data_IF_422354650823
#
_entry.id   IF_422354650823
#
_cell.length_a   1.000
_cell.length_b   1.000
_cell.length_c   1.000
_cell.angle_alpha   90.00
_cell.angle_beta   90.00
_cell.angle_gamma   90.00
#
_symmetry.space_group_name_H-M   'P 1'
#
loop_
_entity.id
_entity.type
_entity.pdbx_description
1 polymer ?
#
# COMPACT_ATOMS: atom_id res chain seq x y z
N UNK A 1 -9.74 29.12 -5.86
CA UNK A 1 -9.10 29.42 -4.69
C UNK A 1 -8.71 27.96 -3.47
N UNK A 2 -10.18 27.63 -3.45
CA UNK A 2 -10.77 27.21 -2.51
C UNK A 2 -10.06 25.55 -2.44
N UNK A 3 -10.30 25.30 -3.87
CA UNK A 3 -9.50 23.36 -4.60
C UNK A 3 -8.57 23.55 -4.83
N UNK A 4 -7.54 25.16 -5.15
CA UNK A 4 -5.73 24.54 -4.76
C UNK A 4 -5.55 24.46 -3.44
N UNK A 5 -6.22 24.86 -2.55
CA UNK A 5 -5.50 24.84 -0.92
C UNK A 5 -6.03 23.31 -0.62
N UNK A 6 -7.13 22.77 -1.41
CA UNK A 6 -7.62 21.09 -0.85
C UNK A 6 -6.56 20.53 -1.59
N UNK A 7 -5.95 21.22 -2.78
CA UNK A 7 -4.83 20.41 -3.48
C UNK A 7 -3.91 20.15 -2.62
N UNK A 8 -3.39 21.35 -2.46
CA UNK A 8 -2.06 21.65 -1.53
C UNK A 8 -1.83 20.73 -0.10
N UNK A 9 -3.09 21.17 0.32
CA UNK A 9 -3.05 20.06 2.10
C UNK A 9 -3.15 18.78 1.78
N UNK A 10 -3.54 18.44 0.43
CA UNK A 10 -3.60 16.91 0.22
C UNK A 10 -2.35 16.27 -0.10
N UNK A 11 -1.49 17.37 -0.78
CA UNK A 11 0.20 16.93 -1.38
C UNK A 11 0.82 16.88 -0.25
N UNK A 12 0.31 17.67 1.10
CA UNK A 12 1.27 18.05 1.98
C UNK A 12 1.21 16.63 2.61
N UNK A 13 -0.08 16.25 2.96
CA UNK A 13 -0.52 14.84 3.75
C UNK A 13 0.05 13.83 2.92
N UNK A 14 0.32 13.93 1.41
CA UNK A 14 0.94 12.38 1.24
C UNK A 14 2.36 12.83 0.88
N UNK A 15 3.13 14.09 1.11
CA UNK A 15 3.99 13.73 0.92
C UNK A 15 4.99 13.67 2.61
N UNK A 16 3.84 13.35 3.61
CA UNK A 16 4.06 13.88 5.24
C UNK A 16 3.90 12.21 5.05
N UNK A 17 3.23 11.54 4.39
CA UNK A 17 2.86 9.85 4.49
C UNK A 17 4.44 8.98 3.79
N UNK A 18 4.33 10.00 2.68
CA UNK A 18 5.28 9.21 1.72
C UNK A 18 6.65 9.49 2.93
N UNK A 19 7.01 10.60 3.38
CA UNK A 19 8.33 10.65 4.33
C UNK A 19 8.36 9.37 5.56
N UNK A 20 7.07 9.12 6.02
CA UNK A 20 7.10 8.55 7.02
C UNK A 20 6.88 6.84 6.68
N UNK A 21 6.27 6.83 5.38
CA UNK A 21 6.72 5.42 5.02
C UNK A 21 7.46 5.37 4.49
N UNK A 22 8.21 5.90 3.41
CA UNK A 22 9.98 5.92 3.38
C UNK A 22 10.90 5.23 4.66
N UNK A 23 10.76 6.04 6.07
CA UNK A 23 11.20 5.59 6.73
C UNK A 23 10.47 4.25 7.84
N UNK A 24 9.29 3.98 7.00
CA UNK A 24 9.60 2.44 8.04
C UNK A 24 9.63 1.60 6.88
N UNK A 25 9.96 2.03 5.95
CA UNK A 25 10.66 0.72 4.70
C UNK A 25 12.32 0.94 4.76
N UNK A 26 12.50 2.08 4.57
CA UNK A 26 14.39 2.37 4.34
C UNK A 26 14.59 2.73 6.10
N UNK A 27 14.30 3.13 6.74
CA UNK A 27 14.96 3.76 8.12
C UNK A 27 15.79 2.50 8.62
N UNK A 28 16.93 3.31 9.28
CA UNK A 28 17.69 2.13 10.11
C UNK A 28 17.13 1.30 10.75
N UNK A 29 17.96 -0.07 10.95
CA UNK A 29 17.33 -1.31 11.50
C UNK A 29 16.40 -0.72 12.73
N UNK A 30 14.63 -0.29 12.98
CA UNK A 30 14.60 -0.06 13.88
C UNK A 30 14.23 -1.28 14.79
N UNK A 31 14.81 -1.06 16.27
CA UNK A 31 15.06 -1.53 17.31
C UNK A 31 13.83 -2.44 17.60
N UNK A 32 12.67 -1.92 17.18
CA UNK A 32 11.15 -2.05 18.18
C UNK A 32 10.21 -2.19 16.94
N UNK A 33 9.87 -3.94 16.63
CA UNK A 33 8.81 -4.27 15.65
C UNK A 33 7.98 -3.55 15.60
N UNK A 34 7.23 -3.42 17.07
CA UNK A 34 5.70 -2.09 17.95
C UNK A 34 5.82 -0.77 17.09
N UNK A 35 6.89 -0.51 16.87
CA UNK A 35 6.58 1.04 16.17
C UNK A 35 6.48 0.70 14.72
N UNK A 36 6.85 -0.56 13.97
CA UNK A 36 6.69 -0.49 12.63
C UNK A 36 5.32 -0.15 12.21
N UNK A 37 4.59 -1.82 13.41
CA UNK A 37 3.01 -1.87 13.24
C UNK A 37 2.37 -0.98 13.76
N UNK A 38 2.69 0.18 14.32
CA UNK A 38 2.37 1.83 14.67
C UNK A 38 2.20 2.34 13.27
N UNK A 39 3.13 2.33 12.65
CA UNK A 39 3.24 3.30 11.59
C UNK A 39 2.60 2.69 10.71
N UNK A 40 2.31 1.47 10.52
CA UNK A 40 1.41 0.62 9.56
C UNK A 40 -0.20 0.98 10.07
N UNK A 41 -0.45 1.01 10.94
CA UNK A 41 -1.79 1.26 11.14
C UNK A 41 -1.86 2.87 11.20
N UNK A 42 -1.09 3.34 11.58
CA UNK A 42 -1.13 4.55 11.32
C UNK A 42 -1.37 5.31 9.19
N UNK A 43 -0.34 4.25 8.71
CA UNK A 43 -1.01 4.41 7.58
C UNK A 43 -2.04 4.02 6.93
N UNK A 44 -2.45 2.86 7.07
CA UNK A 44 -3.99 2.41 6.63
C UNK A 44 -4.94 3.43 7.02
N UNK A 45 -4.93 3.71 8.25
CA UNK A 45 -5.97 4.56 8.89
C UNK A 45 -6.16 6.16 7.79
N UNK A 46 -4.89 6.37 7.08
CA UNK A 46 -4.91 7.59 6.45
C UNK A 46 -5.76 7.24 5.29
N UNK A 47 -5.36 6.18 4.41
CA UNK A 47 -6.13 5.79 3.69
C UNK A 47 -7.59 5.06 3.84
N UNK A 48 -7.76 5.10 4.98
CA UNK A 48 -9.12 4.88 5.09
C UNK A 48 -10.02 6.12 5.47
N UNK A 49 -9.31 7.23 6.45
CA UNK A 49 -9.78 8.34 6.52
C UNK A 49 -10.27 9.16 5.29
N UNK A 50 -9.05 9.10 4.81
CA UNK A 50 -8.92 10.50 3.10
C UNK A 50 -9.54 9.71 1.77
N UNK A 51 -9.57 8.29 1.51
CA UNK A 51 -9.85 7.48 0.46
C UNK A 51 -11.23 6.38 0.99
N UNK A 52 -11.68 6.34 1.78
CA UNK A 52 -12.70 5.69 2.23
C UNK A 52 -12.71 4.06 2.30
N UNK A 53 -11.26 3.75 2.12
CA UNK A 53 -10.90 2.14 2.04
C UNK A 53 -11.16 1.32 3.18
N UNK A 54 -11.34 0.23 2.45
CA UNK A 54 -11.93 -0.94 3.86
C UNK A 54 -11.33 -2.33 3.21
N UNK A 55 -10.97 -3.36 4.34
CA UNK A 55 -10.49 -4.50 4.54
C UNK A 55 -11.10 -5.24 3.01
N UNK A 56 -12.28 -5.05 3.18
CA UNK A 56 -13.58 -5.78 1.93
C UNK A 56 -13.47 -5.04 0.22
N UNK A 57 -12.71 -3.49 0.24
CA UNK A 57 -12.64 -3.14 -1.35
C UNK A 57 -11.83 -4.18 -2.37
N UNK A 58 -12.15 -4.04 -3.40
CA UNK A 58 -11.48 -4.88 -4.31
C UNK A 58 -10.26 -3.93 -5.06
N UNK A 59 -9.74 -4.01 -5.67
CA UNK A 59 -8.77 -3.64 -6.62
C UNK A 59 -9.30 -2.43 -7.46
N UNK A 60 -10.37 -2.73 -7.91
CA UNK A 60 -11.15 -2.26 -9.11
C UNK A 60 -12.21 -1.01 -7.74
N UNK A 61 -12.39 -1.00 -7.00
CA UNK A 61 -12.60 0.12 -6.29
C UNK A 61 -11.20 0.58 -5.30
N UNK A 62 -10.76 0.32 -5.56
CA UNK A 62 -9.71 1.05 -4.52
C UNK A 62 -8.74 2.07 -5.86
N UNK A 63 -9.03 1.39 -6.87
CA UNK A 63 -8.30 2.42 -7.70
C UNK A 63 -9.70 3.41 -8.71
N UNK A 64 -10.69 3.42 -8.05
CA UNK A 64 -11.85 4.47 -8.28
C UNK A 64 -11.84 5.27 -7.06
N UNK A 65 -11.20 4.91 -6.05
CA UNK A 65 -11.02 5.62 -4.35
C UNK A 65 -10.26 6.12 -5.02
N UNK A 66 -8.78 5.79 -5.11
CA UNK A 66 -7.13 6.80 -5.13
C UNK A 66 -7.09 6.26 -6.69
N UNK A 67 -7.61 7.16 -6.98
CA UNK A 67 -7.30 8.01 -8.28
C UNK A 67 -5.78 7.98 -9.28
N UNK A 68 -4.73 8.27 -7.89
CA UNK A 68 -3.05 8.67 -7.74
C UNK A 68 -2.79 7.23 -7.78
N UNK A 69 -2.20 7.16 -9.18
CA UNK A 69 -1.10 5.73 -9.31
C UNK A 69 -0.35 5.36 -8.27
N UNK A 70 0.53 6.61 -7.86
CA UNK A 70 1.33 6.53 -7.21
C UNK A 70 1.42 5.59 -5.51
N UNK A 71 -0.07 6.93 -5.45
CA UNK A 71 -0.98 6.36 -3.73
C UNK A 71 -1.34 5.29 -3.94
N UNK A 72 -1.77 4.98 -4.75
CA UNK A 72 -2.74 3.44 -5.23
C UNK A 72 -1.60 2.34 -5.02
N UNK A 73 -0.28 2.62 -5.58
CA UNK A 73 0.85 1.68 -5.69
C UNK A 73 1.40 1.43 -3.98
N UNK A 74 1.33 2.59 -3.38
CA UNK A 74 1.31 2.50 -2.16
C UNK A 74 0.95 1.49 -1.16
N UNK A 75 -0.29 1.67 -1.66
CA UNK A 75 -1.20 0.93 -0.76
C UNK A 75 -1.17 -0.33 -0.73
N UNK A 76 -1.11 -0.76 -2.40
CA UNK A 76 -0.50 -2.63 -2.82
C UNK A 76 0.61 -2.85 -1.58
N UNK A 77 1.85 -1.80 -1.61
CA UNK A 77 2.72 -1.91 -0.82
C UNK A 77 2.37 -1.93 0.77
N UNK A 78 1.95 -1.14 1.06
CA UNK A 78 1.25 -1.17 3.26
C UNK A 78 0.56 -2.60 3.22
N UNK A 79 0.36 -3.47 2.04
CA UNK A 79 -0.74 -4.30 2.23
C UNK A 79 -0.12 -5.50 2.31
N UNK A 80 1.24 -5.30 1.20
CA UNK A 80 1.90 -6.50 1.77
C UNK A 80 3.14 -6.37 3.29
N UNK A 81 3.29 -5.71 3.34
CA UNK A 81 3.96 -4.72 4.66
C UNK A 81 2.73 -5.47 5.81
N UNK A 82 1.24 -5.33 5.78
CA UNK A 82 0.98 -5.62 6.50
C UNK A 82 0.92 -7.24 6.49
N UNK A 83 0.92 -8.30 5.93
CA UNK A 83 1.19 -9.49 5.71
C UNK A 83 2.14 -9.85 6.23
N UNK A 84 3.62 -9.01 6.28
CA UNK A 84 4.79 -9.37 6.46
C UNK A 84 4.65 -9.10 8.38
N UNK A 85 4.18 -8.00 8.98
CA UNK A 85 4.33 -7.63 9.98
C UNK A 85 3.17 -8.12 11.17
N UNK A 86 1.88 -8.24 10.72
CA UNK A 86 0.71 -9.48 11.46
C UNK A 86 0.93 -10.87 11.48
N UNK A 87 0.73 -11.04 12.70
CA UNK A 87 0.52 -12.37 12.81
C UNK A 87 -0.73 -12.94 12.51
N UNK A 88 -1.55 -12.49 12.41
CA UNK A 88 -2.87 -13.05 11.68
C UNK A 88 -2.71 -13.01 10.31
N UNK A 89 -2.25 -13.36 9.27
CA UNK A 89 -2.32 -13.19 8.60
C UNK A 89 -3.55 -13.39 7.09
N UNK A 90 -3.60 -12.35 6.67
CA UNK A 90 -4.72 -12.37 5.75
C UNK A 90 -4.34 -12.43 4.11
N UNK A 91 -4.48 -13.80 3.80
CA UNK A 91 -4.16 -13.61 2.15
C UNK A 91 -4.97 -13.35 0.95
N UNK A 92 -6.53 -12.77 1.22
CA UNK A 92 -7.41 -11.66 0.82
C UNK A 92 -6.37 -10.51 0.19
N UNK A 93 -6.28 -10.23 1.34
CA UNK A 93 -5.86 -8.68 1.14
C UNK A 93 -4.03 -8.54 0.11
N UNK A 94 -3.50 -9.69 0.20
CA UNK A 94 -2.06 -9.76 -0.28
C UNK A 94 -2.97 -10.39 -1.84
N UNK A 95 -3.89 -10.81 -1.98
CA UNK A 95 -4.53 -11.16 -3.57
C UNK A 95 -5.18 -9.91 -4.01
N UNK A 96 -5.75 -8.76 -3.20
CA UNK A 96 -6.13 -7.43 -3.53
C UNK A 96 -4.93 -6.47 -3.70
N UNK A 97 -3.56 -6.89 -3.12
CA UNK A 97 -1.73 -5.53 -2.99
C UNK A 97 -2.31 -6.69 -4.57
N UNK A 98 -2.06 -7.65 -4.98
CA UNK A 98 -1.58 -8.02 -6.14
C UNK A 98 -2.22 -7.61 -7.25
N UNK A 99 -4.06 -7.40 -7.52
CA UNK A 99 -4.64 -7.07 -8.33
C UNK A 99 -4.55 -5.90 -8.48
N UNK A 100 -3.91 -5.08 -7.79
CA UNK A 100 -3.62 -3.62 -8.16
C UNK A 100 -2.80 -3.19 -8.71
N UNK A 101 -1.58 -4.12 -8.66
CA UNK A 101 -0.14 -4.10 -9.27
C UNK A 101 -0.45 -4.47 -10.90
N UNK A 102 -1.36 -5.49 -11.12
CA UNK A 102 -1.80 -6.02 -12.23
C UNK A 102 -2.63 -4.81 -12.99
N UNK A 103 -3.39 -4.23 -12.05
CA UNK A 103 -4.38 -3.21 -12.77
C UNK A 103 -3.48 -1.69 -12.96
N UNK A 104 -1.90 -1.55 -12.56
CA UNK A 104 -1.49 -0.60 -12.50
C UNK A 104 -0.45 -0.52 -13.90
N UNK A 105 -0.26 -1.98 -13.95
CA UNK A 105 0.90 -2.36 -15.19
C UNK A 105 0.01 -2.10 -16.52
N UNK A 106 -1.20 -2.68 -16.46
CA UNK A 106 -2.26 -2.66 -17.08
C UNK A 106 -2.89 -0.96 -17.98
N UNK A 107 -2.96 -0.09 -16.91
CA UNK A 107 -3.30 1.06 -16.83
C UNK A 107 -2.35 2.29 -17.31
N UNK A 108 -0.67 1.93 -16.37
CA UNK A 108 0.20 2.75 -16.56
C UNK A 108 1.31 2.09 -17.21
N UNK A 109 1.66 2.36 -18.76
CA UNK A 109 3.01 1.80 -19.49
C UNK A 109 4.13 2.14 -19.39
N UNK A 110 4.71 3.20 -18.48
CA UNK A 110 5.55 3.16 -18.10
C UNK A 110 6.06 2.58 -17.44
N UNK A 111 7.46 2.18 -17.61
CA UNK A 111 8.60 0.90 -17.40
C UNK A 111 8.31 1.34 -15.29
N UNK A 112 8.23 0.59 -14.87
CA UNK A 112 8.49 0.24 -13.28
C UNK A 112 9.44 -0.92 -12.68
N UNK A 113 10.39 -0.42 -11.88
CA UNK A 113 11.28 -1.82 -11.98
C UNK A 113 11.07 -1.82 -9.78
N UNK A 114 10.52 -0.92 -9.42
CA UNK A 114 9.89 -1.25 -8.23
C UNK A 114 7.94 -2.23 -8.22
N UNK A 115 7.47 -1.69 -9.70
CA UNK A 115 6.47 -2.51 -9.47
C UNK A 115 6.93 -3.85 -9.95
N UNK A 116 7.69 -4.45 -10.79
CA UNK A 116 8.39 -5.55 -11.23
C UNK A 116 8.46 -6.53 -9.99
N UNK A 117 9.35 -5.50 -9.16
CA UNK A 117 9.74 -6.01 -7.34
C UNK A 117 8.27 -6.25 -6.89
N UNK A 118 7.25 -5.64 -6.70
CA UNK A 118 6.59 -5.78 -5.43
C UNK A 118 5.62 -6.67 -6.07
N UNK A 119 5.25 -6.93 -7.26
CA UNK A 119 4.47 -8.03 -7.64
C UNK A 119 5.55 -9.16 -7.38
N UNK A 120 6.51 -9.44 -7.68
CA UNK A 120 7.22 -11.12 -7.64
C UNK A 120 7.47 -11.43 -5.89
N UNK A 121 7.40 -10.47 -4.98
CA UNK A 121 7.04 -10.27 -3.88
C UNK A 121 5.86 -11.24 -3.39
N UNK A 122 4.61 -10.14 -4.13
CA UNK A 122 3.67 -10.74 -3.67
C UNK A 122 2.91 -12.18 -4.32
N UNK A 123 3.23 -12.15 -5.38
CA UNK A 123 3.15 -13.81 -6.25
C UNK A 123 4.03 -14.64 -4.92
N UNK A 124 5.68 -14.47 -4.62
CA UNK A 124 6.34 -15.32 -3.50
C UNK A 124 5.74 -15.80 -2.49
N UNK A 125 4.58 -14.88 -1.87
CA UNK A 125 4.05 -15.01 -0.59
C UNK A 125 2.93 -15.74 -0.80
N UNK A 126 2.15 -15.22 -1.65
CA UNK A 126 1.03 -16.04 -2.44
C UNK A 126 1.16 -17.94 -2.50
N UNK A 127 2.14 -17.92 -3.17
CA UNK A 127 3.00 -19.17 -3.19
C UNK A 127 2.88 -20.10 -2.26
N UNK A 128 4.03 -19.26 -1.29
CA UNK A 128 4.34 -19.74 0.33
C UNK A 128 2.92 -20.06 1.06
N UNK A 129 1.76 -19.30 1.58
CA UNK A 129 0.61 -19.39 1.67
C UNK A 129 -0.08 -20.71 1.41
N UNK A 130 -0.22 -20.82 -0.16
CA UNK A 130 -1.02 -22.04 -0.44
C UNK A 130 -0.16 -23.11 -0.25
N UNK A 131 1.08 -23.59 0.13
CA UNK A 131 1.68 -24.40 0.27
C UNK A 131 1.33 -25.26 1.90
N UNK A 132 1.13 -24.27 2.83
CA UNK A 132 0.77 -24.48 4.29
C UNK A 132 -0.83 -24.50 4.27
N UNK A 133 -1.51 -24.41 3.69
CA UNK A 133 -3.25 -24.34 3.55
C UNK A 133 -3.70 -25.73 2.60
#
# INVERSE_FOLDING_TARGET
MIQQRKKDYLQRLIEEFFSKFNDLVNGAPFEHPERKKELLNEALSFFSTHFDTKATDNAQLLAEKIKDTDLLQQYAKLLLLKYELIDLKEPEQLRTALDIVIYLENTDKTFSWERDILREDLLRLLDEDNRYN
#
